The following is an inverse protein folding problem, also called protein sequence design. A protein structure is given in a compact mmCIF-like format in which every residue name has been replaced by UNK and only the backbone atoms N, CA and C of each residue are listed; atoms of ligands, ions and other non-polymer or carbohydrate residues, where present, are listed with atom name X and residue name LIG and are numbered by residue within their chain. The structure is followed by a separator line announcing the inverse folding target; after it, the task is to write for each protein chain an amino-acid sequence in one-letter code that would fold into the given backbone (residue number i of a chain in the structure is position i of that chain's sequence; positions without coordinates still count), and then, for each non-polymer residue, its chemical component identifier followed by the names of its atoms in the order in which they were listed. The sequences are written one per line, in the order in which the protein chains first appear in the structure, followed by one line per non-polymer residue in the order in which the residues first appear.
data_IF_001523836987
#
_entry.id   IF_001523836987
#
_cell.length_a   1.000
_cell.length_b   1.000
_cell.length_c   1.000
_cell.angle_alpha   90.00
_cell.angle_beta   90.00
_cell.angle_gamma   90.00
#
_symmetry.space_group_name_H-M   'P 1'
#
loop_
_entity.id
_entity.type
_entity.pdbx_description
1 polymer ?
#
# COMPACT_ATOMS: atom_id res chain seq x y z
N UNK A 1 60.38 37.68 -20.10
CA UNK A 1 59.30 38.10 -19.08
C UNK A 1 57.97 37.83 -19.65
N UNK A 2 57.39 36.69 -19.50
CA UNK A 2 56.00 36.51 -20.10
C UNK A 2 55.22 36.50 -19.12
N UNK A 3 54.18 37.42 -18.94
CA UNK A 3 53.09 37.62 -17.97
C UNK A 3 51.93 36.64 -18.17
N UNK A 4 52.01 35.34 -17.10
CA UNK A 4 50.60 34.63 -17.30
C UNK A 4 49.43 35.55 -16.49
N UNK A 5 48.17 35.34 -17.31
CA UNK A 5 46.85 35.98 -16.98
C UNK A 5 46.23 34.88 -16.32
N UNK A 6 45.78 35.00 -15.42
CA UNK A 6 44.43 33.95 -15.26
C UNK A 6 42.92 34.37 -15.74
N UNK A 7 42.32 33.59 -16.23
CA UNK A 7 41.01 33.73 -16.46
C UNK A 7 40.10 33.20 -15.35
N UNK A 8 39.58 33.74 -14.62
CA UNK A 8 38.38 33.75 -13.86
C UNK A 8 37.31 32.74 -14.36
N UNK A 9 36.54 32.12 -14.97
CA UNK A 9 35.16 31.92 -15.58
C UNK A 9 34.48 31.23 -14.31
N UNK A 10 33.98 32.48 -14.14
CA UNK A 10 32.49 32.39 -12.86
C UNK A 10 31.51 31.38 -13.18
N UNK A 11 31.14 30.15 -12.90
CA UNK A 11 29.88 29.12 -13.04
C UNK A 11 28.77 29.92 -12.70
N UNK A 12 28.23 30.31 -13.07
CA UNK A 12 26.19 30.75 -12.88
C UNK A 12 25.85 29.36 -13.15
N UNK A 13 25.60 28.26 -12.38
CA UNK A 13 24.53 27.35 -12.29
C UNK A 13 22.91 27.92 -12.53
N UNK A 14 22.54 28.21 -13.87
CA UNK A 14 21.49 28.27 -14.28
C UNK A 14 19.96 27.67 -13.69
N UNK A 15 19.95 27.63 -12.67
CA UNK A 15 18.42 26.93 -12.28
C UNK A 15 17.36 26.94 -13.39
N UNK A 16 17.44 25.58 -14.03
CA UNK A 16 16.22 25.40 -15.35
C UNK A 16 15.29 25.11 -14.32
N UNK A 17 14.46 25.83 -14.35
CA UNK A 17 13.16 25.16 -13.43
C UNK A 17 12.81 24.44 -15.06
N UNK A 18 12.46 23.14 -14.73
CA UNK A 18 11.94 22.44 -15.82
C UNK A 18 10.52 22.59 -15.68
N UNK A 19 9.84 23.85 -16.20
CA UNK A 19 8.03 23.98 -16.38
C UNK A 19 7.99 22.73 -17.19
N UNK A 20 7.31 21.58 -17.02
CA UNK A 20 6.27 20.80 -17.89
C UNK A 20 5.01 21.82 -18.28
N UNK A 21 5.42 22.15 -19.19
CA UNK A 21 3.90 22.99 -19.92
C UNK A 21 4.41 22.70 -21.17
N UNK A 22 3.75 21.52 -21.90
CA UNK A 22 3.40 21.51 -23.16
C UNK A 22 2.27 22.58 -23.44
N UNK A 23 2.27 22.86 -24.03
CA UNK A 23 1.41 24.44 -25.32
C UNK A 23 0.92 23.22 -26.04
N UNK A 24 0.09 22.47 -25.85
CA UNK A 24 -0.75 21.14 -26.47
C UNK A 24 -1.41 22.44 -27.38
N UNK A 25 -1.53 22.32 -28.76
CA UNK A 25 -2.46 22.89 -29.44
C UNK A 25 -3.55 22.15 -29.94
N UNK A 26 -3.94 20.82 -29.07
CA UNK A 26 -5.10 19.74 -29.05
C UNK A 26 -5.92 20.47 -28.34
N UNK A 27 -7.62 19.68 -27.95
CA UNK A 27 -8.61 19.70 -27.69
C UNK A 27 -8.91 19.16 -26.26
N UNK A 28 -7.22 18.26 -25.89
CA UNK A 28 -7.56 17.66 -24.79
C UNK A 28 -7.99 18.10 -23.49
N UNK A 29 -8.96 17.61 -22.78
CA UNK A 29 -9.30 17.66 -21.59
C UNK A 29 -9.12 16.98 -20.72
N UNK A 30 -8.62 17.47 -19.89
CA UNK A 30 -7.77 17.16 -18.50
C UNK A 30 -8.74 16.30 -17.65
N UNK A 31 -8.28 15.39 -17.28
CA UNK A 31 -8.98 14.02 -16.79
C UNK A 31 -8.28 13.43 -15.29
N UNK A 32 -9.24 13.97 -14.25
CA UNK A 32 -9.39 13.51 -13.15
C UNK A 32 -9.63 12.36 -12.56
N UNK A 33 -8.58 11.29 -11.96
CA UNK A 33 -8.65 9.76 -12.39
C UNK A 33 -8.37 9.72 -10.36
N UNK A 34 -9.39 8.79 -9.50
CA UNK A 34 -9.07 8.18 -8.16
C UNK A 34 -9.12 6.76 -7.25
N UNK A 35 -7.91 6.63 -7.15
CA UNK A 35 -7.87 5.68 -6.98
C UNK A 35 -7.99 5.33 -5.54
N UNK A 36 -9.11 4.10 -4.89
CA UNK A 36 -9.57 3.93 -3.38
C UNK A 36 -8.74 2.65 -3.16
N UNK A 37 -7.98 2.68 -1.69
CA UNK A 37 -7.19 1.44 -1.52
C UNK A 37 -7.54 1.04 -0.25
N UNK A 38 -7.72 -0.07 0.08
CA UNK A 38 -8.43 -0.80 1.34
C UNK A 38 -7.27 -1.54 1.68
N UNK A 39 -6.80 -0.98 2.51
CA UNK A 39 -5.18 -1.68 3.32
C UNK A 39 -5.67 -3.49 3.82
N UNK A 40 -4.48 -3.59 4.00
CA UNK A 40 -4.48 -5.30 4.02
C UNK A 40 -4.67 -5.13 5.81
N UNK A 41 -5.94 -6.04 6.37
CA UNK A 41 -6.14 -6.16 8.02
C UNK A 41 -5.29 -6.92 8.81
N UNK A 42 -5.24 -7.92 8.02
CA UNK A 42 -4.43 -9.45 8.44
C UNK A 42 -2.71 -9.61 7.90
N UNK A 43 -2.20 -10.03 8.54
CA UNK A 43 -0.41 -10.10 7.91
C UNK A 43 -0.73 -11.14 6.65
N UNK A 44 -0.17 -10.50 5.90
CA UNK A 44 -0.19 -11.98 4.21
C UNK A 44 0.35 -13.10 4.76
N UNK A 45 -0.02 -14.48 4.33
CA UNK A 45 0.98 -15.68 4.19
C UNK A 45 2.08 -15.46 4.07
N UNK A 46 3.05 -16.18 4.82
CA UNK A 46 4.42 -15.86 4.64
C UNK A 46 4.29 -17.10 3.47
N UNK A 47 5.41 -17.19 2.55
CA UNK A 47 6.15 -18.35 1.89
C UNK A 47 6.33 -19.55 2.90
N UNK A 48 6.02 -20.60 2.05
CA UNK A 48 6.33 -21.70 2.48
C UNK A 48 8.07 -21.74 3.38
N UNK A 49 8.84 -21.32 2.17
CA UNK A 49 10.30 -21.69 2.22
C UNK A 49 10.67 -21.10 3.27
N UNK A 50 10.23 -19.45 3.22
CA UNK A 50 10.61 -18.60 4.74
C UNK A 50 9.67 -19.29 5.91
N UNK A 51 8.58 -19.60 5.88
CA UNK A 51 8.36 -20.22 7.12
C UNK A 51 9.16 -21.79 7.54
N UNK A 52 9.49 -22.37 6.75
CA UNK A 52 10.14 -23.54 6.98
C UNK A 52 11.61 -22.97 7.39
N UNK A 53 12.07 -22.40 7.57
CA UNK A 53 13.51 -22.13 7.44
C UNK A 53 13.22 -21.10 8.64
N UNK A 54 12.00 -20.28 9.60
CA UNK A 54 11.90 -19.50 10.40
C UNK A 54 11.49 -20.77 11.45
N UNK A 55 11.39 -21.95 11.34
CA UNK A 55 10.55 -22.78 11.81
C UNK A 55 12.10 -23.70 12.43
N UNK A 56 12.77 -23.83 11.38
CA UNK A 56 14.10 -24.46 11.72
C UNK A 56 15.15 -23.53 12.99
N UNK A 57 15.13 -22.14 12.17
CA UNK A 57 15.98 -21.39 13.11
C UNK A 57 15.06 -21.18 14.63
N UNK A 58 14.12 -20.91 14.35
CA UNK A 58 13.50 -21.35 16.17
C UNK A 58 13.88 -22.61 16.84
N UNK A 59 13.78 -23.85 16.63
CA UNK A 59 14.10 -24.85 16.82
C UNK A 59 15.86 -24.68 17.28
N UNK A 60 16.80 -24.50 16.19
CA UNK A 60 17.90 -24.38 16.65
C UNK A 60 18.46 -23.61 17.16
N UNK A 61 17.41 -22.60 17.99
CA UNK A 61 17.62 -21.14 18.50
C UNK A 61 17.13 -21.93 20.11
N UNK A 62 16.24 -22.85 20.17
CA UNK A 62 16.23 -23.12 21.81
C UNK A 62 16.51 -24.31 21.83
N UNK A 63 17.78 -25.03 20.56
CA UNK A 63 18.39 -25.77 21.34
C UNK A 63 19.78 -25.11 21.85
N UNK A 64 20.24 -24.14 21.40
CA UNK A 64 21.32 -23.71 21.49
C UNK A 64 21.38 -21.87 22.48
N UNK A 65 20.44 -21.42 22.64
CA UNK A 65 20.43 -20.09 23.31
C UNK A 65 20.58 -20.28 24.91
N UNK A 66 20.92 -19.36 25.38
CA UNK A 66 21.01 -19.94 26.98
C UNK A 66 19.58 -19.99 27.30
N UNK A 67 20.05 -21.14 28.35
CA UNK A 67 18.09 -21.48 29.21
C UNK A 67 17.74 -20.48 30.34
N UNK A 68 16.56 -19.97 29.97
CA UNK A 68 16.10 -18.57 31.24
C UNK A 68 16.25 -19.26 32.50
N UNK A 69 16.67 -19.25 33.51
CA UNK A 69 16.51 -19.93 35.11
C UNK A 69 15.03 -19.75 35.44
N UNK A 70 14.72 -21.12 35.71
CA UNK A 70 13.13 -21.08 36.07
C UNK A 70 12.72 -20.48 37.23
N UNK A 71 13.42 -19.85 37.91
CA UNK A 71 13.00 -19.05 38.59
C UNK A 71 12.54 -17.60 38.47
N UNK A 72 12.35 -17.12 36.97
CA UNK A 72 12.12 -15.91 36.24
C UNK A 72 10.87 -16.17 35.98
N UNK A 73 10.34 -17.53 35.43
CA UNK A 73 9.45 -18.31 34.94
C UNK A 73 8.71 -18.40 35.45
N UNK A 74 8.74 -19.37 36.59
CA UNK A 74 8.03 -20.24 37.31
C UNK A 74 7.15 -19.01 38.53
N UNK A 75 7.40 -17.95 38.59
CA UNK A 75 6.68 -17.33 39.72
C UNK A 75 5.18 -16.96 39.11
N UNK A 76 4.54 -17.16 37.81
CA UNK A 76 3.64 -16.48 37.30
C UNK A 76 2.38 -18.28 37.90
N UNK A 77 3.19 -19.12 37.96
CA UNK A 77 2.05 -20.05 38.20
C UNK A 77 1.42 -20.16 39.24
N UNK A 78 1.74 -19.68 40.84
CA UNK A 78 0.61 -19.31 41.62
C UNK A 78 -0.55 -18.11 41.52
N UNK A 79 -0.44 -17.52 40.55
CA UNK A 79 -1.78 -16.41 39.88
C UNK A 79 -2.54 -17.52 39.15
N UNK A 80 -4.11 -18.01 39.81
CA UNK A 80 -4.66 -18.62 39.32
C UNK A 80 -4.80 -18.54 37.92
N UNK A 81 -5.45 -19.35 37.14
CA UNK A 81 -6.19 -19.17 35.67
C UNK A 81 -7.49 -18.27 35.86
N UNK A 82 -7.63 -17.33 35.58
CA UNK A 82 -8.42 -16.35 35.31
C UNK A 82 -9.69 -16.78 35.17
N UNK A 83 -11.20 -16.31 35.29
CA UNK A 83 -12.18 -16.80 35.59
C UNK A 83 -13.11 -16.48 33.97
N UNK A 84 -12.12 -16.68 33.29
CA UNK A 84 -12.50 -16.89 32.07
C UNK A 84 -12.03 -18.25 31.31
N UNK A 85 -13.06 -19.52 31.34
CA UNK A 85 -12.32 -20.68 31.01
C UNK A 85 -12.97 -20.87 29.52
N UNK A 86 -12.14 -19.67 28.30
CA UNK A 86 -12.82 -19.88 26.95
C UNK A 86 -10.92 -19.78 26.48
N UNK A 87 -10.62 -21.08 26.17
CA UNK A 87 -9.48 -21.15 25.19
C UNK A 87 -9.78 -20.34 23.94
N UNK A 88 -8.48 -19.20 23.72
CA UNK A 88 -8.87 -17.92 22.88
C UNK A 88 -8.15 -18.91 21.45
N UNK A 89 -9.19 -18.79 21.07
CA UNK A 89 -8.88 -19.40 19.56
C UNK A 89 -9.35 -18.33 18.49
N UNK A 90 -7.93 -17.98 17.69
CA UNK A 90 -8.47 -16.53 16.60
C UNK A 90 -9.76 -17.25 15.62
N UNK A 91 -10.26 -15.85 15.17
CA UNK A 91 -11.17 -15.61 14.39
C UNK A 91 -10.34 -16.30 13.12
N UNK A 92 -11.10 -17.32 11.73
CA UNK A 92 -10.56 -17.59 10.68
C UNK A 92 -10.23 -16.80 10.08
N UNK A 93 -9.01 -16.36 8.99
CA UNK A 93 -8.96 -15.71 8.08
C UNK A 93 -9.64 -15.32 6.30
N UNK A 94 -10.55 -16.65 6.93
CA UNK A 94 -11.37 -17.07 5.44
C UNK A 94 -12.55 -16.37 5.75
N UNK A 95 -13.21 -15.15 5.23
CA UNK A 95 -14.58 -14.71 5.88
C UNK A 95 -15.74 -15.68 4.49
N UNK A 96 -17.06 -15.34 5.19
CA UNK A 96 -17.96 -15.51 3.90
C UNK A 96 -17.96 -14.93 2.44
N UNK A 97 -17.36 -13.92 2.55
CA UNK A 97 -17.40 -13.00 1.71
C UNK A 97 -16.72 -13.69 0.42
N UNK A 98 -15.64 -14.18 1.23
CA UNK A 98 -13.53 -15.06 0.46
C UNK A 98 -14.89 -16.18 -0.23
N UNK A 99 -15.37 -17.11 0.40
CA UNK A 99 -16.38 -18.23 0.24
C UNK A 99 -17.65 -17.62 -1.17
N UNK A 100 -18.32 -16.82 -0.91
CA UNK A 100 -18.95 -15.97 -2.37
C UNK A 100 -18.55 -15.70 -3.45
N UNK A 101 -16.75 -15.70 -3.26
CA UNK A 101 -16.23 -14.84 -4.13
C UNK A 101 -16.74 -12.93 -3.85
N UNK A 102 -17.40 -12.33 -3.16
CA UNK A 102 -18.15 -11.17 -3.17
C UNK A 102 -16.99 -10.17 -3.31
N UNK A 103 -16.98 -9.00 -4.53
CA UNK A 103 -16.20 -8.20 -5.00
C UNK A 103 -17.14 -6.98 -4.88
N UNK A 104 -17.88 -6.69 -4.07
CA UNK A 104 -18.80 -6.00 -4.15
C UNK A 104 -18.38 -5.39 -2.16
N UNK A 105 -17.89 -6.67 -1.80
CA UNK A 105 -17.85 -6.40 0.09
C UNK A 105 -16.20 -5.91 0.13
N UNK A 106 -16.16 -5.37 1.24
CA UNK A 106 -14.40 -5.14 1.63
C UNK A 106 -14.26 -6.20 2.79
N UNK A 107 -14.99 -6.90 3.27
CA UNK A 107 -14.67 -7.85 4.06
C UNK A 107 -13.62 -9.26 3.27
N UNK A 108 -13.96 -9.13 1.90
CA UNK A 108 -13.03 -10.46 1.10
C UNK A 108 -11.57 -9.50 1.42
N UNK A 109 -10.70 -10.91 1.10
CA UNK A 109 -9.04 -10.77 1.25
C UNK A 109 -8.45 -9.85 2.29
N UNK A 110 -8.89 -10.08 3.55
CA UNK A 110 -8.11 -9.20 4.56
C UNK A 110 -7.16 -8.92 4.66
N UNK A 111 -6.17 -10.47 4.17
CA UNK A 111 -4.79 -10.31 3.64
C UNK A 111 -4.34 -9.65 2.39
N UNK A 112 -4.70 -9.09 1.46
CA UNK A 112 -4.84 -8.38 0.72
C UNK A 112 -4.86 -6.89 0.55
N UNK A 113 -4.46 -5.77 -0.39
CA UNK A 113 -4.66 -4.92 -0.80
C UNK A 113 -6.07 -4.86 -1.84
N UNK A 114 -7.37 -3.92 -1.56
CA UNK A 114 -8.09 -4.21 -2.31
C UNK A 114 -8.39 -2.78 -3.57
N UNK A 115 -8.81 -2.84 -4.57
CA UNK A 115 -8.73 -1.49 -4.75
C UNK A 115 -10.66 -1.82 -5.62
N UNK A 116 -10.74 -0.08 -5.65
CA UNK A 116 -11.98 0.18 -6.64
C UNK A 116 -12.14 0.56 -7.73
N UNK A 117 -12.70 -0.44 -8.62
CA UNK A 117 -12.57 -0.31 -10.17
C UNK A 117 -14.38 -0.31 -10.35
N UNK A 118 -14.44 0.93 -11.46
CA UNK A 118 -16.04 0.89 -11.77
C UNK A 118 -16.30 0.67 -13.53
N UNK A 119 -17.23 0.18 -13.80
CA UNK A 119 -17.13 -0.71 -14.91
C UNK A 119 -18.52 0.35 -15.81
N UNK A 120 -17.81 0.87 -16.68
CA UNK A 120 -18.39 2.46 -17.38
C UNK A 120 -17.59 2.85 -18.69
N UNK A 121 -18.43 4.09 -18.87
CA UNK A 121 -17.60 4.41 -20.43
C UNK A 121 -16.73 5.93 -19.78
N UNK A 122 -15.43 5.38 -20.35
CA UNK A 122 -14.67 6.28 -19.90
C UNK A 122 -14.01 7.37 -21.02
N UNK A 123 -13.35 8.49 -20.63
CA UNK A 123 -12.97 9.71 -21.54
C UNK A 123 -12.20 8.43 -22.41
N UNK A 124 -11.84 8.56 -23.52
CA UNK A 124 -10.73 8.11 -24.44
C UNK A 124 -11.92 6.63 -25.04
N UNK A 125 -12.44 5.92 -24.40
CA UNK A 125 -13.09 4.57 -25.06
C UNK A 125 -13.29 4.52 -26.04
N UNK A 126 -12.98 3.33 -26.66
CA UNK A 126 -13.25 3.25 -28.15
C UNK A 126 -14.62 2.65 -28.65
N UNK A 127 -15.47 4.11 -29.45
CA UNK A 127 -17.12 3.62 -29.45
C UNK A 127 -17.55 3.43 -28.83
N UNK A 128 -17.54 3.94 -27.36
CA UNK A 128 -18.36 3.53 -26.17
C UNK A 128 -18.36 2.31 -25.73
N UNK A 129 -18.22 1.53 -25.34
CA UNK A 129 -17.33 0.07 -24.91
C UNK A 129 -17.98 -0.06 -23.48
N UNK A 130 -17.75 -0.08 -22.67
CA UNK A 130 -17.80 -0.06 -21.08
C UNK A 130 -16.53 -0.92 -20.90
N UNK A 131 -15.94 -0.34 -19.98
CA UNK A 131 -14.53 -0.79 -19.50
C UNK A 131 -14.43 -0.77 -18.26
N UNK A 132 -13.75 -1.13 -17.41
CA UNK A 132 -13.11 -1.20 -16.20
C UNK A 132 -12.33 -0.64 -16.13
N UNK A 133 -12.18 0.50 -14.82
CA UNK A 133 -11.70 2.06 -15.11
C UNK A 133 -11.51 2.23 -13.64
N UNK A 134 -10.72 3.26 -13.24
CA UNK A 134 -10.83 4.34 -11.92
C UNK A 134 -11.91 5.16 -11.95
N UNK A 135 -12.78 5.57 -10.63
CA UNK A 135 -13.90 6.85 -10.98
C UNK A 135 -12.71 7.71 -11.42
N UNK A 136 -13.45 8.18 -12.26
CA UNK A 136 -12.73 9.63 -13.14
C UNK A 136 -14.07 10.77 -13.09
N UNK A 137 -13.30 12.17 -13.62
CA UNK A 137 -14.01 13.26 -13.86
C UNK A 137 -13.37 14.04 -14.61
N UNK A 138 -13.84 14.71 -15.49
CA UNK A 138 -13.27 15.81 -16.78
C UNK A 138 -13.11 17.14 -15.93
N UNK A 139 -12.19 17.41 -15.78
CA UNK A 139 -11.73 19.15 -15.61
C UNK A 139 -12.49 20.08 -16.37
N UNK A 140 -13.21 20.83 -15.45
CA UNK A 140 -14.10 21.81 -16.47
C UNK A 140 -13.11 22.85 -15.80
N UNK A 141 -13.80 23.84 -14.66
CA UNK A 141 -13.39 25.09 -14.69
C UNK A 141 -13.44 24.81 -12.55
N UNK A 142 -12.66 24.03 -12.10
CA UNK A 142 -12.50 24.02 -10.29
C UNK A 142 -11.14 24.07 -10.22
N UNK A 143 -10.36 25.13 -9.04
CA UNK A 143 -9.55 25.74 -8.36
C UNK A 143 -8.43 24.83 -8.12
N UNK A 144 -8.78 23.47 -8.01
CA UNK A 144 -7.41 22.69 -7.92
C UNK A 144 -7.89 21.38 -7.92
N UNK A 145 -6.98 20.26 -8.71
CA UNK A 145 -7.67 18.77 -8.97
C UNK A 145 -8.15 17.88 -7.37
N UNK A 146 -7.64 18.44 -6.44
CA UNK A 146 -7.75 17.51 -5.46
C UNK A 146 -9.26 17.87 -5.07
N UNK A 147 -10.03 18.97 -5.58
CA UNK A 147 -11.34 19.53 -4.95
C UNK A 147 -11.97 19.42 -6.34
N UNK A 148 -11.55 18.54 -7.48
CA UNK A 148 -12.51 18.10 -8.78
C UNK A 148 -12.94 16.81 -8.10
N UNK A 149 -12.09 16.29 -7.33
CA UNK A 149 -12.35 14.76 -6.80
C UNK A 149 -12.84 14.16 -5.44
N UNK A 150 -13.74 15.79 -4.98
CA UNK A 150 -14.19 15.85 -3.64
C UNK A 150 -13.36 15.50 -2.58
N UNK A 151 -12.35 15.68 -2.73
CA UNK A 151 -11.15 14.73 -1.83
C UNK A 151 -10.46 16.04 -1.00
N UNK A 152 -11.01 16.46 0.37
CA UNK A 152 -11.01 18.24 1.08
C UNK A 152 -9.20 17.64 1.52
#
# INVERSE_FOLDING_TARGET
MKKLTHSSQSLLLRLSTRAFSTTATSSDKIVASVLFERLPVVIPKIDPVVYAFQEFSFRWNQQYRRKYPDDVLGRSESKGQGDYQIDYVPAPRVTEADHKNDTKSLQRALDRRLYLLLYGATYGSPKGKPVWHFPEKVYETEETLRKVKGIH
#
